data_IF_807863425617
#
_entry.id   IF_807863425617
#
_cell.length_a   1.000
_cell.length_b   1.000
_cell.length_c   1.000
_cell.angle_alpha   90.00
_cell.angle_beta   90.00
_cell.angle_gamma   90.00
#
_symmetry.space_group_name_H-M   'P 1'
#
loop_
_entity.id
_entity.type
_entity.pdbx_description
1 polymer ?
#
# COMPACT_ATOMS: atom_id res chain seq x y z
N UNK A 1 -1.99 -14.33 -10.09
CA UNK A 1 -0.40 -13.16 -9.74
C UNK A 1 -1.03 -12.92 -8.65
N UNK A 2 -2.29 -13.26 -8.07
CA UNK A 2 -2.38 -12.75 -6.20
C UNK A 2 -1.45 -13.42 -5.40
N UNK A 3 -0.55 -15.12 -6.01
CA UNK A 3 0.02 -15.49 -5.36
C UNK A 3 1.45 -14.75 -4.52
N UNK A 4 1.92 -14.12 -5.70
CA UNK A 4 3.25 -13.11 -5.54
C UNK A 4 2.85 -12.35 -4.27
N UNK A 5 1.71 -11.43 -4.36
CA UNK A 5 1.52 -10.75 -3.39
C UNK A 5 0.93 -11.58 -2.26
N UNK A 6 0.52 -12.26 -2.10
CA UNK A 6 -0.11 -13.26 -0.69
C UNK A 6 1.20 -13.61 0.07
N UNK A 7 2.07 -14.35 -0.87
CA UNK A 7 3.92 -14.75 -0.31
C UNK A 7 4.69 -13.78 0.20
N UNK A 8 4.26 -12.03 -0.41
CA UNK A 8 4.79 -11.26 0.21
C UNK A 8 4.28 -10.78 1.69
N UNK A 9 3.21 -11.11 1.91
CA UNK A 9 2.05 -10.31 2.44
C UNK A 9 2.09 -11.66 3.87
N UNK A 10 2.45 -12.67 3.66
CA UNK A 10 2.59 -14.04 4.78
C UNK A 10 3.98 -13.50 5.52
N UNK A 11 4.57 -13.22 4.53
CA UNK A 11 6.12 -13.26 4.88
C UNK A 11 6.27 -11.85 6.31
N UNK A 12 5.40 -10.50 5.49
CA UNK A 12 5.11 -9.85 6.65
C UNK A 12 4.77 -10.20 7.81
N UNK A 13 3.80 -11.32 7.76
CA UNK A 13 2.71 -11.70 8.50
C UNK A 13 3.91 -12.35 9.67
N UNK A 14 4.07 -13.46 9.49
CA UNK A 14 5.47 -13.95 9.93
C UNK A 14 6.20 -13.08 10.65
N UNK A 15 7.22 -12.38 10.00
CA UNK A 15 7.54 -11.07 10.70
C UNK A 15 7.35 -10.52 11.79
N UNK A 16 5.84 -10.25 12.35
CA UNK A 16 5.08 -9.51 13.11
C UNK A 16 4.73 -10.42 14.31
N UNK A 17 4.62 -12.02 14.06
CA UNK A 17 4.34 -12.97 14.56
C UNK A 17 2.63 -13.09 14.34
N UNK A 18 2.35 -13.06 13.20
CA UNK A 18 1.18 -13.08 13.00
C UNK A 18 0.18 -12.13 13.53
N UNK A 19 -0.61 -12.51 14.44
CA UNK A 19 -1.89 -12.21 15.53
C UNK A 19 -0.96 -12.15 16.86
N UNK A 20 0.07 -11.47 16.89
CA UNK A 20 0.39 -11.14 18.11
C UNK A 20 -0.36 -9.66 18.71
N UNK A 21 -0.47 -9.77 20.13
CA UNK A 21 -0.90 -8.69 20.46
C UNK A 21 -2.52 -7.87 19.86
N UNK A 22 -3.10 -9.62 19.31
CA UNK A 22 -4.37 -9.87 18.83
C UNK A 22 -4.80 -9.48 17.67
N UNK A 23 -6.27 -9.91 17.14
CA UNK A 23 -6.52 -9.88 15.91
C UNK A 23 -6.47 -8.33 15.31
N UNK A 24 -7.30 -7.65 16.09
CA UNK A 24 -7.28 -6.11 15.85
C UNK A 24 -5.68 -5.47 15.47
N UNK A 25 -5.20 -5.51 16.35
CA UNK A 25 -3.37 -5.26 15.97
C UNK A 25 -2.76 -5.86 14.67
N UNK A 26 -3.44 -7.41 14.47
CA UNK A 26 -2.90 -7.49 13.38
C UNK A 26 -3.48 -6.84 12.10
N UNK A 27 -4.66 -6.61 11.99
CA UNK A 27 -5.47 -6.15 11.10
C UNK A 27 -4.92 -4.70 11.05
N UNK A 28 -5.06 -3.67 11.99
CA UNK A 28 -3.95 -2.14 11.53
C UNK A 28 -2.60 -2.84 11.07
N UNK A 29 -1.92 -3.49 11.65
CA UNK A 29 -0.79 -4.21 10.92
C UNK A 29 -0.77 -4.08 9.31
N UNK A 30 -1.57 -5.11 8.78
CA UNK A 30 -1.88 -5.64 7.54
C UNK A 30 -2.01 -4.70 6.72
N UNK A 31 -3.52 -4.03 7.36
CA UNK A 31 -3.70 -2.33 6.37
C UNK A 31 -2.64 -1.93 6.11
N UNK A 32 -1.94 -1.07 7.07
CA UNK A 32 -0.58 -0.56 6.80
C UNK A 32 0.36 -0.98 5.92
N UNK A 33 0.34 -2.45 6.25
CA UNK A 33 1.49 -2.57 5.12
C UNK A 33 0.87 -2.67 3.78
N UNK A 34 -0.46 -2.97 3.40
CA UNK A 34 -1.11 -2.57 1.83
C UNK A 34 -0.91 -0.94 1.66
N UNK A 35 -0.84 -0.25 2.60
CA UNK A 35 -1.15 1.31 1.82
C UNK A 35 0.43 1.31 1.82
N UNK A 36 1.60 0.84 2.28
CA UNK A 36 2.93 1.50 1.84
C UNK A 36 3.08 -0.09 0.88
N UNK A 37 2.28 -1.19 0.25
CA UNK A 37 2.81 -1.62 -0.69
C UNK A 37 2.15 -0.95 -1.66
N UNK A 38 1.33 -0.52 -1.89
CA UNK A 38 1.00 0.28 -2.52
C UNK A 38 1.10 1.57 -3.19
N UNK A 39 1.36 2.34 -2.48
CA UNK A 39 1.70 3.87 -2.67
C UNK A 39 3.36 4.35 -2.90
N UNK A 40 4.21 3.12 -1.95
CA UNK A 40 5.56 3.43 -1.69
C UNK A 40 6.54 3.11 -3.35
N UNK A 41 7.34 4.31 -3.31
CA UNK A 41 7.80 3.61 -4.64
C UNK A 41 8.56 2.66 -4.55
N UNK A 42 8.66 2.48 -6.25
CA UNK A 42 8.84 0.91 -6.54
C UNK A 42 10.56 1.57 -7.11
N UNK A 43 11.19 -0.27 -7.28
CA UNK A 43 12.67 0.06 -7.38
C UNK A 43 13.17 0.75 -9.08
N UNK A 44 13.86 1.88 -9.57
CA UNK A 44 13.84 2.34 -10.95
C UNK A 44 14.40 1.62 -11.97
N UNK A 45 14.32 0.34 -11.95
CA UNK A 45 14.14 -0.90 -12.77
C UNK A 45 12.29 -1.87 -13.20
N UNK A 46 12.04 -1.61 -11.60
CA UNK A 46 10.82 -1.95 -12.30
C UNK A 46 9.68 -0.63 -12.94
N UNK A 47 10.02 0.64 -12.44
CA UNK A 47 9.65 1.82 -12.78
C UNK A 47 9.58 2.05 -14.37
N UNK A 48 10.68 1.68 -14.69
CA UNK A 48 11.62 1.49 -16.43
C UNK A 48 10.46 0.61 -16.79
N UNK A 49 10.19 -0.38 -16.53
CA UNK A 49 9.51 -1.77 -16.79
C UNK A 49 8.26 -1.27 -17.12
N UNK A 50 7.46 -0.37 -16.12
CA UNK A 50 6.34 -0.08 -16.36
C UNK A 50 5.88 1.39 -17.07
N UNK A 51 6.60 1.81 -17.29
CA UNK A 51 6.62 3.01 -18.69
C UNK A 51 6.69 4.33 -17.27
N UNK A 52 7.35 4.29 -16.73
CA UNK A 52 7.41 5.47 -15.43
C UNK A 52 6.42 5.62 -14.79
N UNK A 53 5.51 4.54 -14.02
CA UNK A 53 4.86 4.62 -13.41
C UNK A 53 5.01 4.00 -11.72
N UNK A 54 5.45 4.85 -11.05
CA UNK A 54 6.39 5.14 -9.64
C UNK A 54 5.70 3.68 -8.76
N UNK A 55 4.55 3.80 -8.73
CA UNK A 55 3.82 3.06 -7.90
C UNK A 55 2.61 2.19 -8.16
N UNK A 56 2.69 0.76 -7.71
CA UNK A 56 1.52 -0.37 -7.72
C UNK A 56 -0.18 0.34 -8.06
N UNK A 57 -0.17 1.64 -7.10
CA UNK A 57 -1.83 2.12 -6.96
C UNK A 57 -1.69 3.11 -7.97
N UNK A 58 -0.48 3.93 -8.56
CA UNK A 58 -0.28 4.36 -9.96
C UNK A 58 -0.70 3.23 -11.21
N UNK A 59 0.18 2.43 -11.55
CA UNK A 59 -0.16 1.18 -12.30
C UNK A 59 -1.51 0.75 -12.58
N UNK A 60 -2.13 0.61 -11.63
CA UNK A 60 -3.58 0.42 -11.71
C UNK A 60 -4.35 1.43 -11.56
N UNK A 61 -4.69 2.48 -11.20
CA UNK A 61 -5.17 3.50 -11.59
C UNK A 61 -4.85 4.45 -12.76
N UNK A 62 -3.75 4.33 -13.27
CA UNK A 62 -3.50 5.09 -14.69
C UNK A 62 -3.18 6.69 -14.09
N UNK A 63 -3.23 6.93 -13.34
CA UNK A 63 -2.85 8.62 -12.75
C UNK A 63 -2.27 7.93 -11.38
N UNK A 64 -1.28 9.43 -11.06
CA UNK A 64 -1.29 10.08 -9.98
C UNK A 64 -1.45 11.24 -9.34
N UNK A 65 -2.08 11.72 -8.24
CA UNK A 65 -2.27 13.04 -7.64
C UNK A 65 -0.72 13.89 -7.94
N UNK A 66 0.07 13.73 -7.04
CA UNK A 66 1.32 14.64 -7.15
C UNK A 66 2.83 13.64 -7.43
N UNK A 67 3.92 14.13 -7.71
CA UNK A 67 4.97 13.27 -7.67
C UNK A 67 5.35 12.57 -6.40
N UNK A 68 5.47 13.29 -5.36
CA UNK A 68 5.41 12.81 -3.69
C UNK A 68 4.28 11.40 -3.62
N UNK A 69 5.29 9.99 -3.20
CA UNK A 69 4.54 9.00 -3.21
C UNK A 69 3.33 9.24 -1.71
N UNK A 70 3.95 9.83 -0.44
CA UNK A 70 3.56 10.41 0.79
C UNK A 70 2.21 10.67 0.66
N UNK A 71 2.40 12.04 -0.37
CA UNK A 71 1.11 12.75 -0.91
C UNK A 71 0.09 12.24 -1.19
N UNK A 72 0.32 11.11 -2.20
CA UNK A 72 -0.70 10.23 -2.94
C UNK A 72 -1.57 9.74 -1.83
N UNK A 73 -0.69 9.10 -1.13
CA UNK A 73 -1.30 8.19 -0.12
C UNK A 73 -1.88 9.13 1.02
N UNK A 74 -1.90 10.45 1.56
CA UNK A 74 -2.43 11.35 2.45
C UNK A 74 -3.78 11.21 1.24
N UNK A 75 -3.53 12.06 -0.21
CA UNK A 75 -4.68 12.07 -0.40
C UNK A 75 -5.70 10.95 -0.67
N UNK A 76 -5.68 9.89 -1.04
CA UNK A 76 -6.15 8.20 -1.30
C UNK A 76 -7.33 8.32 -0.10
N UNK A 77 -6.18 8.33 1.03
CA UNK A 77 -6.69 8.12 2.56
C UNK A 77 -7.35 9.12 3.31
N UNK A 78 -7.80 10.25 2.34
CA UNK A 78 -8.51 11.51 3.30
C UNK A 78 -9.68 11.29 2.73
N UNK A 79 -10.20 10.54 2.34
CA UNK A 79 -11.95 10.58 2.13
C UNK A 79 -12.17 11.62 1.92
N UNK A 80 -11.57 12.59 0.94
CA UNK A 80 -12.40 14.03 0.41
C UNK A 80 -12.53 14.90 1.32
N UNK A 81 -12.30 14.52 2.98
CA UNK A 81 -12.62 15.32 4.05
C UNK A 81 -13.77 14.87 4.73
N UNK A 82 -14.57 14.02 4.00
CA UNK A 82 -15.91 13.11 4.40
C UNK A 82 -15.14 12.40 5.86
N UNK A 83 -16.23 12.78 7.10
CA UNK A 83 -16.16 12.24 8.74
C UNK A 83 -17.34 11.61 8.39
N UNK A 84 -17.44 10.19 8.61
CA UNK A 84 -18.62 9.61 9.37
C UNK A 84 -18.79 10.28 10.19
N UNK A 85 -20.36 10.89 10.56
CA UNK A 85 -21.26 11.27 11.78
C UNK A 85 -20.79 10.16 12.62
N UNK A 86 -20.49 10.42 14.15
CA UNK A 86 -20.50 9.27 15.10
C UNK A 86 -21.44 8.36 15.10
#
# INVERSE_FOLDING_TARGET
MLDRVMQRMDRHLFGTQYFHGGRATAELNIRGWALIYNFAPSNPMTVKKHLGKKSPAERLNGFSYQDNWLENLLVSASLQGVRASP
#
